data_IF_278539242367
#
_entry.id   IF_278539242367
#
_cell.length_a   1.000
_cell.length_b   1.000
_cell.length_c   1.000
_cell.angle_alpha   90.00
_cell.angle_beta   90.00
_cell.angle_gamma   90.00
#
_symmetry.space_group_name_H-M   'P 1'
#
loop_
_entity.id
_entity.type
_entity.pdbx_description
1 polymer ?
#
# COMPACT_ATOMS: atom_id res chain seq x y z
N UNK A 1 -2.32 -3.46 -17.42
CA UNK A 1 -1.19 -4.78 -17.44
C UNK A 1 -0.66 -4.80 -15.95
N UNK A 2 -0.10 -5.58 -15.60
CA UNK A 2 1.16 -5.63 -14.16
C UNK A 2 1.91 -5.29 -14.69
N UNK A 3 2.79 -4.22 -13.60
CA UNK A 3 4.24 -3.88 -14.04
C UNK A 3 4.59 -4.36 -12.62
N UNK A 4 5.43 -4.93 -12.19
CA UNK A 4 6.53 -5.29 -11.24
C UNK A 4 7.97 -4.84 -11.68
N UNK A 5 8.24 -3.93 -10.48
CA UNK A 5 9.48 -3.36 -10.06
C UNK A 5 10.14 -3.99 -8.88
N UNK A 6 11.32 -3.93 -9.01
CA UNK A 6 12.14 -4.76 -7.48
C UNK A 6 13.07 -3.69 -7.34
N UNK A 7 12.77 -3.68 -6.03
CA UNK A 7 13.76 -2.91 -5.01
C UNK A 7 15.18 -3.51 -3.86
N UNK A 8 16.26 -3.33 -3.73
CA UNK A 8 17.40 -3.76 -2.91
C UNK A 8 17.84 -2.89 -2.03
N UNK A 9 17.43 -3.37 -0.63
CA UNK A 9 17.61 -2.28 0.82
C UNK A 9 18.54 -3.23 1.76
N UNK A 10 19.93 -2.92 1.49
CA UNK A 10 20.60 -4.10 2.02
C UNK A 10 20.37 -5.19 1.54
N UNK A 11 19.90 -6.38 2.59
CA UNK A 11 19.85 -7.83 2.51
C UNK A 11 18.05 -8.16 2.06
N UNK A 12 17.07 -7.08 2.32
CA UNK A 12 15.89 -7.01 1.93
C UNK A 12 15.63 -6.77 0.34
N UNK A 13 15.18 -7.86 -0.05
CA UNK A 13 14.65 -7.51 -1.48
C UNK A 13 12.78 -7.05 -1.34
N UNK A 14 12.57 -5.83 -2.05
CA UNK A 14 11.15 -5.83 -1.99
C UNK A 14 10.46 -5.74 -3.53
N UNK A 15 9.42 -6.18 -3.88
CA UNK A 15 8.70 -6.48 -5.39
C UNK A 15 7.50 -5.57 -4.97
N UNK A 16 7.13 -4.82 -5.75
CA UNK A 16 6.33 -3.86 -5.93
C UNK A 16 5.52 -4.25 -7.50
N UNK A 17 4.49 -4.75 -7.92
CA UNK A 17 3.88 -4.85 -8.52
C UNK A 17 2.50 -3.77 -8.67
N UNK A 18 2.33 -3.24 -9.11
CA UNK A 18 1.02 -2.38 -9.58
C UNK A 18 0.30 -2.78 -10.54
N UNK A 19 -1.08 -2.60 -9.88
CA UNK A 19 -2.53 -3.46 -10.81
C UNK A 19 -2.68 -3.01 -11.82
N UNK A 20 -3.45 -3.54 -12.68
CA UNK A 20 -4.17 -3.00 -14.03
C UNK A 20 -5.30 -1.66 -13.57
N UNK A 21 -5.11 -0.96 -14.58
CA UNK A 21 -5.96 0.19 -14.42
C UNK A 21 -4.71 1.87 -13.34
N UNK A 22 -4.31 1.60 -13.33
CA UNK A 22 -2.95 2.43 -12.94
C UNK A 22 -2.46 3.04 -14.18
N UNK A 23 -2.61 4.14 -14.86
CA UNK A 23 -1.70 4.61 -15.84
C UNK A 23 -0.77 4.97 -16.14
N UNK A 24 -0.31 5.67 -16.71
CA UNK A 24 1.59 5.35 -17.17
C UNK A 24 2.55 5.21 -15.95
N UNK A 25 3.37 4.92 -15.97
CA UNK A 25 4.43 5.14 -14.92
C UNK A 25 5.03 6.56 -14.97
N UNK A 26 5.06 7.40 -13.57
CA UNK A 26 4.67 8.45 -13.50
C UNK A 26 5.78 9.08 -12.25
N UNK A 27 6.06 10.15 -11.90
CA UNK A 27 6.64 10.12 -10.39
C UNK A 27 5.53 10.29 -9.42
N UNK A 28 4.50 10.21 -9.38
CA UNK A 28 3.31 9.62 -8.24
C UNK A 28 3.92 7.91 -7.86
N UNK A 29 3.68 7.14 -9.15
CA UNK A 29 4.03 5.61 -8.92
C UNK A 29 5.48 5.63 -8.05
N UNK A 30 6.21 6.11 -8.63
CA UNK A 30 7.61 6.57 -8.09
C UNK A 30 7.61 6.95 -6.21
N UNK A 31 6.98 7.67 -6.36
CA UNK A 31 7.08 8.23 -5.02
C UNK A 31 5.89 6.88 -3.88
N UNK A 32 5.03 6.38 -4.51
CA UNK A 32 4.77 5.37 -3.48
C UNK A 32 5.14 4.64 -3.74
N UNK A 33 5.98 3.92 -4.77
CA UNK A 33 7.12 3.11 -4.74
C UNK A 33 8.40 3.35 -3.25
N UNK A 34 8.61 4.92 -3.34
CA UNK A 34 9.58 5.31 -2.40
C UNK A 34 8.78 4.89 -1.10
N UNK A 35 7.71 5.57 -0.76
CA UNK A 35 7.27 5.37 0.55
C UNK A 35 6.96 3.84 0.93
N UNK A 36 6.93 3.34 0.12
CA UNK A 36 6.33 1.57 0.20
C UNK A 36 7.73 0.99 0.41
N UNK A 37 8.92 1.27 -0.20
CA UNK A 37 10.34 0.83 0.27
C UNK A 37 10.84 1.94 1.31
N UNK A 38 10.61 2.15 1.75
CA UNK A 38 10.95 3.47 3.22
C UNK A 38 10.63 3.31 3.95
N UNK A 39 9.08 2.06 4.28
CA UNK A 39 8.47 1.93 5.60
C UNK A 39 7.88 1.05 5.76
N UNK A 40 8.50 0.10 4.83
CA UNK A 40 8.18 -1.57 4.44
C UNK A 40 7.74 -2.54 5.80
N UNK A 41 8.78 -2.28 7.10
CA UNK A 41 8.70 -2.71 8.07
C UNK A 41 7.21 -2.31 8.75
N UNK A 42 6.99 -1.68 9.14
CA UNK A 42 5.78 -1.06 9.38
C UNK A 42 4.97 -1.05 8.50
N UNK A 43 4.41 -0.90 7.49
CA UNK A 43 3.65 -1.42 5.98
C UNK A 43 3.11 -2.95 6.02
N UNK A 44 4.18 -3.75 6.52
CA UNK A 44 3.97 -5.10 6.36
C UNK A 44 3.79 -5.93 7.58
N UNK A 45 4.08 -4.77 8.78
CA UNK A 45 3.53 -5.61 10.08
C UNK A 45 2.09 -4.87 10.20
N UNK A 46 1.48 -3.35 9.61
CA UNK A 46 0.40 -3.13 9.88
C UNK A 46 -0.85 -4.25 8.83
N UNK A 47 -0.22 -4.35 7.49
CA UNK A 47 -0.90 -5.63 6.85
C UNK A 47 -1.35 -6.86 7.25
N UNK A 48 -0.37 -7.46 7.89
CA UNK A 48 -0.37 -8.51 8.65
C UNK A 48 -1.15 -8.66 9.96
N UNK A 49 -1.32 -7.25 10.46
CA UNK A 49 -1.70 -7.35 12.06
C UNK A 49 -3.50 -7.31 11.64
N UNK A 50 -3.53 -5.97 10.87
CA UNK A 50 -5.15 -6.11 9.53
C UNK A 50 -5.93 -8.01 9.27
N UNK A 51 -4.80 -8.68 8.64
CA UNK A 51 -5.25 -9.47 8.93
C UNK A 51 -5.11 -10.09 9.80
N UNK A 52 -4.71 -10.53 10.70
CA UNK A 52 -5.01 -11.50 11.77
C UNK A 52 -6.23 -10.68 12.48
N UNK A 53 -6.67 -9.62 12.53
CA UNK A 53 -7.93 -8.64 12.59
C UNK A 53 -9.33 -9.57 12.41
N UNK A 54 -9.12 -8.99 10.89
CA UNK A 54 -10.30 -9.07 10.21
C UNK A 54 -10.31 -9.87 9.09
N UNK A 55 -9.41 -10.76 8.89
CA UNK A 55 -9.32 -11.62 7.45
C UNK A 55 -8.73 -11.23 6.27
N UNK A 56 -9.10 -11.21 5.60
CA UNK A 56 -8.31 -10.60 3.90
C UNK A 56 -8.42 -9.27 3.96
N UNK A 57 -7.98 -8.97 3.38
CA UNK A 57 -7.43 -7.35 3.04
C UNK A 57 -6.92 -6.42 2.52
N UNK A 58 -6.93 -5.11 2.45
CA UNK A 58 -5.64 -4.02 2.10
C UNK A 58 -5.88 -2.94 2.71
N UNK A 59 -4.42 -2.82 2.87
CA UNK A 59 -3.98 -1.67 3.72
C UNK A 59 -4.33 0.03 2.66
N UNK A 60 -5.42 0.42 3.16
CA UNK A 60 -5.59 1.94 2.51
C UNK A 60 -4.75 2.73 3.00
N UNK A 61 -3.63 3.54 2.56
CA UNK A 61 -3.18 4.83 2.02
C UNK A 61 -3.75 5.85 2.09
N UNK A 62 -4.14 7.24 2.94
CA UNK A 62 -4.73 7.98 2.83
C UNK A 62 -3.62 9.31 2.55
N UNK A 63 -3.88 9.45 1.40
CA UNK A 63 -2.70 10.43 1.28
C UNK A 63 -3.11 12.10 1.47
N UNK A 64 -2.63 13.35 2.18
CA UNK A 64 -3.12 14.32 2.53
C UNK A 64 -2.86 14.77 1.28
N UNK A 65 -4.09 16.04 1.37
CA UNK A 65 -3.75 16.83 -0.44
C UNK A 65 -2.63 18.36 0.00
N UNK A 66 -1.60 17.58 -0.99
CA UNK A 66 -0.42 18.52 -0.77
C UNK A 66 -1.32 20.33 -0.98
N UNK A 67 -2.21 20.67 -1.27
CA UNK A 67 -3.10 21.81 -1.10
C UNK A 67 -3.50 22.49 0.12
N UNK A 68 -3.36 21.93 1.25
CA UNK A 68 -3.59 22.21 2.49
C UNK A 68 -2.29 23.19 2.93
N UNK A 69 -2.92 24.57 2.77
CA UNK A 69 -1.83 25.53 2.83
C UNK A 69 -1.22 25.77 4.62
N UNK A 70 -0.17 24.77 4.56
CA UNK A 70 0.12 25.23 6.06
C UNK A 70 1.13 26.69 6.04
N UNK A 71 0.46 27.28 6.34
CA UNK A 71 1.10 28.92 6.12
C UNK A 71 1.58 29.00 7.91
N UNK A 72 2.59 28.35 8.42
CA UNK A 72 3.20 27.81 9.59
C UNK A 72 4.24 27.24 9.84
N UNK A 73 5.35 27.56 9.54
CA UNK A 73 6.52 27.41 9.94
C UNK A 73 7.09 25.71 10.44
N UNK A 74 6.99 25.07 8.67
CA UNK A 74 7.03 23.15 8.90
C UNK A 74 7.25 22.80 7.58
N UNK A 75 8.20 22.33 7.04
CA UNK A 75 8.05 21.45 5.83
C UNK A 75 6.50 20.25 5.67
N UNK A 76 5.78 20.70 4.86
CA UNK A 76 4.71 20.03 4.36
C UNK A 76 5.17 18.61 5.38
N UNK A 77 4.68 17.91 6.28
CA UNK A 77 4.31 16.63 6.51
C UNK A 77 3.38 16.15 5.76
N UNK A 78 3.56 15.35 4.54
CA UNK A 78 2.20 14.44 3.78
C UNK A 78 1.89 13.74 5.32
N UNK A 79 1.35 13.63 5.65
CA UNK A 79 0.20 12.75 6.61
C UNK A 79 -0.49 11.76 5.59
N UNK A 80 -0.15 10.41 6.16
CA UNK A 80 -0.44 8.98 4.96
C UNK A 80 -1.15 8.75 6.09
N UNK A 81 -2.61 8.19 6.53
CA UNK A 81 -3.25 7.70 7.29
C UNK A 81 -3.85 6.05 7.30
N UNK A 82 -3.39 5.17 8.27
CA UNK A 82 -3.72 3.73 7.22
C UNK A 82 -5.21 3.41 8.04
N UNK A 83 -5.98 2.64 6.99
CA UNK A 83 -6.75 2.16 7.25
C UNK A 83 -6.93 0.21 6.85
N UNK A 84 -7.83 -0.47 7.23
CA UNK A 84 -7.86 -1.53 6.54
C UNK A 84 -9.29 -2.10 6.04
N UNK A 85 -9.11 -2.63 4.79
CA UNK A 85 -10.51 -2.59 4.44
C UNK A 85 -10.41 -4.56 3.79
N UNK A 86 -11.14 -5.37 4.08
CA UNK A 86 -11.80 -6.40 4.08
C UNK A 86 -12.46 -7.03 2.92
N UNK A 87 -12.03 -6.04 1.26
CA UNK A 87 -13.14 -5.83 0.59
C UNK A 87 -13.07 -4.54 -0.11
N UNK A 88 -13.84 -5.75 -1.39
CA UNK A 88 -14.02 -4.18 -2.47
C UNK A 88 -15.43 -3.08 -2.71
N UNK A 89 -15.27 -2.28 -2.31
CA UNK A 89 -16.60 -1.63 -1.50
C UNK A 89 -17.43 -1.14 -3.11
N UNK A 90 -18.09 -0.49 -2.40
CA UNK A 90 -19.02 0.24 -4.02
C UNK A 90 -18.73 1.81 -3.85
N UNK A 91 -17.23 2.47 -3.31
CA UNK A 91 -16.67 3.20 -3.21
C UNK A 91 -15.55 3.09 -4.04
N UNK A 92 -14.61 1.99 -4.07
CA UNK A 92 -13.63 1.62 -4.53
C UNK A 92 -14.43 1.22 -6.11
N UNK A 93 -15.27 0.60 -6.46
CA UNK A 93 -15.45 0.40 -8.33
C UNK A 93 -15.75 2.11 -8.66
N UNK A 94 -16.19 2.98 -7.74
CA UNK A 94 -16.54 4.20 -8.22
C UNK A 94 -15.21 4.93 -8.61
N UNK A 95 -14.56 4.90 -7.35
CA UNK A 95 -12.67 5.28 -7.50
C UNK A 95 -12.00 4.71 -8.54
N UNK A 96 -11.76 3.37 -8.36
CA UNK A 96 -11.24 2.62 -9.55
C UNK A 96 -11.64 1.92 -11.03
N UNK A 97 -12.99 2.68 -11.19
CA UNK A 97 -13.32 1.93 -12.39
C UNK A 97 -13.44 0.82 -12.45
N UNK A 98 -14.33 -0.01 -13.27
CA UNK A 98 -14.73 -1.44 -13.05
C UNK A 98 -13.52 -2.28 -12.91
N UNK A 99 -12.26 -2.25 -14.50
CA UNK A 99 -11.40 -3.21 -14.66
C UNK A 99 -10.39 -3.40 -13.93
N UNK A 100 -9.88 -2.28 -12.16
CA UNK A 100 -8.94 -1.95 -11.57
C UNK A 100 -9.64 -2.62 -10.39
N UNK A 101 -11.37 -2.40 -10.62
CA UNK A 101 -11.71 -3.30 -9.06
C UNK A 101 -11.87 -4.68 -9.03
N UNK A 102 -12.16 -4.79 -9.95
CA UNK A 102 -11.83 -6.35 -10.69
C UNK A 102 -10.65 -7.40 -10.69
N UNK A 103 -9.76 -6.35 -10.90
CA UNK A 103 -8.34 -7.02 -10.52
C UNK A 103 -7.59 -7.04 -9.08
N UNK A 104 -8.20 -6.19 -8.39
CA UNK A 104 -8.06 -5.97 -6.89
C UNK A 104 -8.94 -6.90 -6.21
N UNK A 105 -9.89 -7.25 -6.55
CA UNK A 105 -10.79 -8.34 -5.80
C UNK A 105 -10.62 -9.77 -6.37
N UNK A 106 -9.72 -9.90 -7.52
CA UNK A 106 -9.10 -11.18 -7.80
C UNK A 106 -8.02 -11.45 -6.80
N UNK A 107 -6.93 -9.98 -6.73
CA UNK A 107 -6.01 -10.24 -6.32
C UNK A 107 -6.45 -10.73 -4.63
N UNK A 108 -7.39 -10.02 -4.25
CA UNK A 108 -7.96 -10.09 -2.86
C UNK A 108 -8.63 -11.93 -2.21
N UNK A 109 -8.43 -12.11 -3.48
CA UNK A 109 -8.85 -13.82 -3.42
C UNK A 109 -7.43 -14.52 -3.50
N UNK A 110 -6.79 -14.11 -4.15
CA UNK A 110 -5.42 -14.96 -4.67
C UNK A 110 -4.66 -14.83 -3.74
N UNK A 111 -4.06 -13.86 -2.96
CA UNK A 111 -2.24 -13.65 -2.52
C UNK A 111 -2.78 -13.62 -1.11
N UNK A 112 -1.87 -14.68 -0.62
CA UNK A 112 -1.34 -14.72 0.93
C UNK A 112 -0.93 -13.55 1.90
N UNK A 113 -1.79 -12.99 2.71
CA UNK A 113 -1.34 -12.02 3.25
C UNK A 113 -0.17 -12.48 4.20
N UNK A 114 0.39 -13.73 4.53
CA UNK A 114 1.90 -13.99 5.07
C UNK A 114 2.72 -14.03 4.26
N UNK A 115 2.81 -13.63 2.97
CA UNK A 115 3.61 -13.66 2.02
C UNK A 115 3.96 -12.38 1.34
N UNK A 116 2.59 -11.34 1.22
CA UNK A 116 2.67 -10.10 0.51
C UNK A 116 1.42 -9.44 1.39
N UNK A 117 1.87 -7.72 0.82
CA UNK A 117 1.09 -6.67 1.22
C UNK A 117 -0.09 -6.68 0.53
N UNK A 118 -1.05 -6.26 0.22
CA UNK A 118 -1.98 -5.11 -0.83
C UNK A 118 -2.04 -3.73 -0.32
N UNK A 119 -1.83 -2.84 -1.10
CA UNK A 119 -1.48 -1.36 -0.72
C UNK A 119 -2.53 -0.68 -1.38
N UNK A 120 -3.19 0.27 -0.82
CA UNK A 120 -4.59 1.14 -1.77
C UNK A 120 -3.69 2.62 -1.22
N UNK A 121 -3.54 3.24 -2.18
CA UNK A 121 -3.05 4.54 -1.55
C UNK A 121 -4.04 5.49 -2.39
N UNK A 122 -4.81 6.00 -1.69
CA UNK A 122 -5.93 7.30 -1.83
C UNK A 122 -6.03 8.64 -1.72
N UNK A 123 -6.18 9.63 -3.13
CA UNK A 123 -6.24 10.88 -2.85
C UNK A 123 -7.43 11.19 -3.26
N UNK A 124 -7.82 12.72 -2.71
CA UNK A 124 -9.23 13.34 -3.21
C UNK A 124 -8.91 13.38 -4.86
N UNK A 125 -7.99 14.06 -5.33
CA UNK A 125 -8.27 14.35 -7.06
C UNK A 125 -7.84 13.33 -7.74
N UNK A 126 -7.18 12.06 -7.50
CA UNK A 126 -6.63 11.66 -8.26
C UNK A 126 -7.37 10.19 -8.18
N UNK A 127 -7.06 9.06 -9.33
CA UNK A 127 -7.41 7.59 -9.15
C UNK A 127 -6.77 6.91 -7.87
N UNK A 128 -7.30 6.07 -7.52
CA UNK A 128 -6.30 5.34 -6.58
C UNK A 128 -5.86 4.46 -6.98
N UNK A 129 -4.49 4.20 -6.34
CA UNK A 129 -3.44 3.26 -6.72
C UNK A 129 -3.11 2.15 -6.23
N UNK A 130 -3.45 0.44 -6.71
CA UNK A 130 -3.17 -0.57 -6.03
C UNK A 130 -1.97 -1.15 -6.04
N UNK A 131 -1.21 -1.59 -5.46
CA UNK A 131 -0.14 -2.24 -5.37
C UNK A 131 0.06 -3.47 -4.50
N UNK A 132 0.78 -4.55 -5.06
CA UNK A 132 0.96 -5.84 -4.21
C UNK A 132 2.32 -5.83 -4.09
N UNK A 133 2.55 -5.97 -2.64
CA UNK A 133 4.10 -6.52 -2.33
C UNK A 133 4.43 -7.21 -1.57
N UNK A 134 5.37 -7.99 -2.47
CA UNK A 134 6.28 -8.93 -1.60
C UNK A 134 7.69 -8.84 -1.30
N UNK A 135 8.59 -9.17 -0.18
CA UNK A 135 9.81 -8.93 0.19
C UNK A 135 10.01 -10.12 1.00
N UNK A 136 11.66 -10.15 0.89
CA UNK A 136 12.38 -11.70 1.89
C UNK A 136 12.04 -11.00 3.48
N UNK A 137 11.58 -9.77 4.20
CA UNK A 137 11.06 -9.73 5.19
C UNK A 137 9.63 -9.51 4.90
N UNK A 138 9.30 -10.42 5.07
CA UNK A 138 7.56 -10.99 5.19
C UNK A 138 7.06 -10.56 6.40
N UNK A 139 5.99 -9.85 5.79
CA UNK A 139 4.72 -9.34 6.84
C UNK A 139 4.54 -10.22 8.07
N UNK A 140 4.86 -11.46 8.39
CA UNK A 140 4.71 -11.98 10.02
C UNK A 140 6.09 -11.33 10.79
N UNK A 141 7.45 -11.44 9.57
CA UNK A 141 8.60 -11.13 10.40
C UNK A 141 8.60 -9.55 10.37
N UNK A 142 8.13 -8.87 9.72
CA UNK A 142 7.69 -7.24 9.99
C UNK A 142 6.99 -7.10 11.70
N UNK A 143 6.09 -7.95 11.30
CA UNK A 143 5.15 -7.40 12.91
C UNK A 143 6.20 -7.91 14.04
N UNK A 144 7.21 -9.22 13.92
CA UNK A 144 7.73 -9.10 15.17
C UNK A 144 8.69 -8.34 15.02
N UNK A 145 9.39 -7.75 14.11
CA UNK A 145 10.46 -7.18 14.65
C UNK A 145 9.74 -5.46 14.96
N UNK A 146 8.46 -5.23 14.57
CA UNK A 146 7.93 -3.88 14.74
C UNK A 146 7.87 -3.92 16.85
N UNK A 147 7.49 -5.24 16.92
CA UNK A 147 7.12 -5.60 18.33
C UNK A 147 8.21 -5.60 19.45
N UNK A 148 9.25 -6.22 18.36
CA UNK A 148 10.54 -6.03 19.20
C UNK A 148 11.27 -4.85 19.65
N UNK A 149 10.81 -3.41 18.86
CA UNK A 149 10.99 -2.35 19.33
C UNK A 149 10.31 -1.45 20.15
N UNK A 150 9.59 -2.46 20.58
CA UNK A 150 8.49 -1.83 21.55
C UNK A 150 9.16 -1.97 22.81
N UNK A 151 9.14 -3.17 23.20
CA UNK A 151 9.94 -3.46 24.46
C UNK A 151 11.20 -3.49 24.32
#
# INVERSE_FOLDING_TARGET
MYRTTTYTRGATCIEITALPGLGREDAVEAAHHRFITTHWPSLGAAAYEGFRHFGIGAVIVHEADAAGTSTGVGRAFVRHQLSYAAGVGTWMRTAFGDAASEALAEELEAYDPREAGLFVFVRADEPPRVYRVESTLRPPQALERARALLN
#
